data_IF_033438666690
#
_entry.id   IF_033438666690
#
_cell.length_a   1.000
_cell.length_b   1.000
_cell.length_c   1.000
_cell.angle_alpha   90.00
_cell.angle_beta   90.00
_cell.angle_gamma   90.00
#
_symmetry.space_group_name_H-M   'P 1'
#
loop_
_entity.id
_entity.type
_entity.pdbx_description
1 polymer ?
#
# COMPACT_ATOMS: atom_id res chain seq x y z
N UNK A 1 11.72 -7.54 3.83
CA UNK A 1 9.85 -7.69 3.04
C UNK A 1 9.48 -6.64 2.42
N UNK A 2 8.75 -6.60 1.99
CA UNK A 2 8.42 -6.65 0.36
C UNK A 2 6.45 -6.13 0.65
N UNK A 3 5.85 -4.78 0.14
CA UNK A 3 4.77 -4.09 0.32
C UNK A 3 4.24 -3.35 -0.58
N UNK A 4 3.22 -3.40 -0.89
CA UNK A 4 1.99 -2.75 -2.06
C UNK A 4 1.58 -1.56 -1.08
N UNK A 5 1.30 -0.15 -1.85
CA UNK A 5 1.00 1.12 -1.43
C UNK A 5 -0.24 1.64 -2.10
N UNK A 6 -1.22 1.86 -2.12
CA UNK A 6 -2.72 2.25 -2.56
C UNK A 6 -2.92 3.77 -1.85
N UNK A 7 -3.29 4.48 -3.01
CA UNK A 7 -3.77 5.61 -2.53
C UNK A 7 -5.40 5.91 -1.73
N UNK A 8 -5.32 6.54 -0.83
CA UNK A 8 -6.62 6.69 -0.16
C UNK A 8 -7.81 6.73 -1.70
N UNK A 9 -7.67 7.93 -1.86
CA UNK A 9 -8.81 8.29 -2.89
C UNK A 9 -9.02 6.67 -3.55
N UNK A 10 -7.95 5.83 -4.44
CA UNK A 10 -8.55 4.46 -5.34
C UNK A 10 -9.19 3.81 -4.32
N UNK A 11 -9.08 3.50 -2.88
CA UNK A 11 -9.48 2.63 -1.72
C UNK A 11 -10.95 2.85 -1.66
N UNK A 12 -11.34 4.20 -1.56
CA UNK A 12 -12.55 4.94 -1.32
C UNK A 12 -13.48 4.94 -2.56
N UNK A 13 -12.93 5.18 -3.79
CA UNK A 13 -13.85 4.93 -4.79
C UNK A 13 -13.89 3.46 -5.20
N UNK A 14 -13.39 2.32 -4.94
CA UNK A 14 -13.13 0.89 -5.18
C UNK A 14 -14.23 0.20 -3.78
N UNK A 15 -14.46 0.78 -2.73
CA UNK A 15 -15.25 0.73 -1.79
C UNK A 15 -17.01 1.22 -2.08
N UNK A 16 -17.01 2.43 -2.49
CA UNK A 16 -18.05 2.82 -2.86
C UNK A 16 -18.75 2.58 -4.24
N UNK A 17 -17.84 1.64 -5.31
CA UNK A 17 -18.62 1.05 -6.15
C UNK A 17 -19.02 -0.86 -5.86
N UNK A 18 -18.54 -1.36 -5.11
CA UNK A 18 -18.42 -2.18 -4.59
C UNK A 18 -19.94 -2.56 -3.64
N UNK A 19 -20.09 -1.10 -2.62
CA UNK A 19 -21.03 -0.99 -2.08
C UNK A 19 -22.54 -0.84 -2.72
N UNK A 20 -22.55 -0.35 -3.92
CA UNK A 20 -23.56 -0.08 -4.98
C UNK A 20 -23.74 -1.59 -6.00
N UNK A 21 -23.14 -2.03 -5.80
CA UNK A 21 -22.72 -3.42 -6.96
C UNK A 21 -23.56 -4.59 -5.64
N UNK A 22 -25.05 -5.15 -6.66
CA UNK A 22 -25.58 -5.99 -5.69
C UNK A 22 -25.01 -7.26 -5.53
N UNK A 23 -24.34 -7.60 -7.06
CA UNK A 23 -22.87 -9.22 -6.64
C UNK A 23 -21.93 -9.00 -5.86
N UNK A 24 -21.72 -8.29 -5.31
CA UNK A 24 -20.79 -7.88 -4.60
C UNK A 24 -21.54 -8.11 -3.04
N UNK A 25 -22.65 -8.29 -2.51
CA UNK A 25 -23.07 -8.97 -1.32
C UNK A 25 -22.77 -10.00 -1.24
N UNK A 26 -22.26 -10.37 0.40
CA UNK A 26 -21.61 -11.27 0.67
C UNK A 26 -20.18 -11.84 -0.32
N UNK A 27 -19.75 -10.97 -0.36
CA UNK A 27 -18.26 -11.41 -1.05
C UNK A 27 -17.15 -10.65 -0.60
N UNK A 28 -16.20 -11.58 -0.38
CA UNK A 28 -14.58 -10.90 -0.05
C UNK A 28 -13.41 -10.34 -1.54
N UNK A 29 -13.12 -8.93 -1.11
CA UNK A 29 -12.53 -8.60 -2.40
C UNK A 29 -11.27 -7.94 -1.83
N UNK A 30 -10.22 -8.30 -2.61
CA UNK A 30 -9.01 -7.53 -2.13
C UNK A 30 -9.21 -6.00 -2.60
N UNK A 31 -9.01 -4.82 -2.31
CA UNK A 31 -8.49 -3.51 -2.51
C UNK A 31 -7.49 -3.44 -2.31
N UNK A 32 -6.44 -2.66 -3.29
CA UNK A 32 -5.14 -2.14 -3.31
C UNK A 32 -4.15 -1.98 -4.48
N UNK A 33 -3.13 -1.87 -3.99
CA UNK A 33 -2.24 -2.01 -5.61
C UNK A 33 -1.36 -3.27 -5.59
N UNK A 34 -1.33 -3.81 -6.64
CA UNK A 34 -0.33 -5.17 -6.81
C UNK A 34 1.02 -4.61 -6.99
N UNK A 35 1.31 -3.63 -7.36
CA UNK A 35 2.66 -3.24 -7.89
C UNK A 35 3.85 -3.19 -5.74
N UNK A 36 4.61 -3.97 -5.84
CA UNK A 36 5.28 -3.99 -4.38
C UNK A 36 6.65 -3.11 -4.21
N UNK A 37 6.91 -3.06 -3.38
CA UNK A 37 8.67 -2.60 -3.48
C UNK A 37 8.95 -3.09 -1.70
N UNK A 38 10.24 -3.05 -1.90
CA UNK A 38 11.06 -3.59 -0.65
C UNK A 38 10.99 -2.03 0.27
N UNK A 39 11.22 -2.60 1.82
CA UNK A 39 10.97 -1.37 2.53
C UNK A 39 11.98 -0.31 2.65
N UNK A 40 13.24 -1.18 2.25
CA UNK A 40 14.60 -0.61 1.99
C UNK A 40 14.43 0.31 0.60
N UNK A 41 13.87 0.17 0.12
CA UNK A 41 13.98 0.68 -0.88
C UNK A 41 12.76 2.18 -1.06
N UNK A 42 11.65 1.94 -0.21
CA UNK A 42 10.67 2.85 -0.04
C UNK A 42 10.98 3.82 1.22
N UNK A 43 12.38 3.54 1.66
CA UNK A 43 13.03 4.40 3.20
C UNK A 43 13.71 4.74 1.77
N UNK A 44 14.45 4.46 1.07
CA UNK A 44 15.43 4.89 0.60
C UNK A 44 14.85 6.38 -0.77
N UNK A 45 13.87 5.93 -1.08
CA UNK A 45 13.31 6.72 -1.54
C UNK A 45 12.68 7.70 -1.04
N UNK A 46 11.83 7.59 0.18
CA UNK A 46 10.97 8.85 0.80
C UNK A 46 12.36 9.68 1.34
N UNK A 47 13.37 8.98 1.88
CA UNK A 47 14.54 10.04 2.28
C UNK A 47 14.84 10.86 0.85
N UNK A 48 15.07 10.04 -0.19
CA UNK A 48 15.22 11.25 -1.61
C UNK A 48 14.49 12.12 -1.95
N UNK A 49 13.24 11.87 -1.61
CA UNK A 49 12.04 12.84 -1.61
C UNK A 49 11.87 14.17 -0.86
N UNK A 50 11.84 13.84 0.06
CA UNK A 50 11.98 14.77 1.29
C UNK A 50 13.51 15.46 1.47
N UNK A 51 14.66 14.98 0.97
CA UNK A 51 15.96 15.28 1.02
C UNK A 51 16.35 15.35 2.39
N UNK A 52 15.92 14.34 3.13
CA UNK A 52 16.54 14.43 4.86
C UNK A 52 17.23 13.48 4.50
N UNK A 53 17.95 14.30 6.12
CA UNK A 53 19.61 13.63 6.39
C UNK A 53 19.52 12.38 7.18
N UNK A 54 18.63 11.98 7.72
CA UNK A 54 18.60 10.65 8.61
C UNK A 54 19.05 9.33 8.06
N UNK A 55 19.61 8.74 8.82
CA UNK A 55 20.00 7.44 8.84
C UNK A 55 19.06 6.44 8.60
N UNK A 56 19.43 5.31 7.56
CA UNK A 56 18.65 3.91 7.65
C UNK A 56 19.57 3.15 8.55
N UNK A 57 18.45 2.81 9.85
CA UNK A 57 18.78 1.66 10.29
C UNK A 57 18.24 0.38 10.73
N UNK A 58 18.79 -0.82 10.24
CA UNK A 58 18.49 -1.99 9.83
C UNK A 58 18.41 -2.64 11.47
N UNK A 59 17.19 -2.60 11.92
CA UNK A 59 17.00 -3.29 13.21
C UNK A 59 16.37 -4.84 12.98
N UNK A 60 17.15 -5.91 14.01
CA UNK A 60 16.83 -7.24 13.75
C UNK A 60 15.33 -7.74 14.18
N UNK A 61 15.13 -8.43 13.66
CA UNK A 61 13.32 -8.90 13.64
C UNK A 61 13.28 -9.53 15.11
N UNK A 62 13.91 -9.97 15.74
CA UNK A 62 13.83 -10.10 17.11
C UNK A 62 13.63 -8.83 18.00
N UNK A 63 14.21 -8.13 18.02
CA UNK A 63 14.66 -6.49 18.54
C UNK A 63 12.99 -6.07 18.29
N UNK A 64 13.04 -5.61 16.77
CA UNK A 64 11.72 -5.09 15.92
C UNK A 64 10.05 -5.91 16.62
N UNK A 65 9.63 -6.88 16.74
CA UNK A 65 8.61 -7.34 17.07
C UNK A 65 8.80 -8.72 18.27
N UNK A 66 7.73 -9.03 18.94
CA UNK A 66 7.66 -9.22 19.74
C UNK A 66 7.78 -11.19 19.78
N UNK A 67 8.44 -11.62 20.68
CA UNK A 67 8.70 -13.27 20.58
C UNK A 67 7.03 -13.89 20.13
N UNK A 68 7.20 -14.49 18.81
CA UNK A 68 6.50 -15.84 18.07
C UNK A 68 5.71 -14.81 17.35
N UNK A 69 6.10 -13.48 16.98
CA UNK A 69 5.45 -12.71 16.09
C UNK A 69 5.67 -12.66 14.73
N UNK A 70 4.61 -13.09 13.46
CA UNK A 70 4.97 -13.99 12.11
C UNK A 70 4.77 -12.84 11.57
N UNK A 71 5.37 -12.04 10.52
CA UNK A 71 4.69 -10.66 9.76
C UNK A 71 4.90 -11.83 8.20
N UNK A 72 4.30 -11.32 7.07
CA UNK A 72 4.26 -11.91 5.70
C UNK A 72 5.23 -10.83 4.86
N UNK A 73 6.29 -11.87 5.14
CA UNK A 73 7.59 -10.99 4.18
C UNK A 73 7.08 -10.89 2.44
N UNK A 74 6.31 -11.26 2.27
CA UNK A 74 5.58 -10.57 0.38
C UNK A 74 4.29 -10.79 0.70
N UNK A 75 4.09 -9.42 0.47
CA UNK A 75 2.06 -9.01 1.07
C UNK A 75 1.58 -8.02 -0.67
N UNK A 76 1.45 -9.05 -1.16
CA UNK A 76 0.59 -8.61 -2.71
C UNK A 76 -0.82 -9.18 -3.04
N UNK A 77 -1.59 -8.52 -3.07
CA UNK A 77 -2.76 -8.63 -3.19
C UNK A 77 -3.65 -8.96 -4.58
N UNK A 78 -4.24 -10.21 -4.74
CA UNK A 78 -4.77 -9.86 -6.19
C UNK A 78 -5.96 -9.50 -6.38
N UNK A 79 -5.77 -9.29 -7.52
CA UNK A 79 -6.81 -7.77 -7.93
C UNK A 79 -7.98 -8.09 -9.26
N UNK A 80 -7.45 -9.29 -9.64
CA UNK A 80 -8.06 -9.85 -10.52
C UNK A 80 -9.70 -9.65 -10.28
N UNK A 81 -10.44 -10.98 -9.12
CA UNK A 81 -11.87 -10.37 -8.64
C UNK A 81 -12.67 -9.18 -8.37
N UNK A 82 -12.11 -8.06 -8.21
CA UNK A 82 -12.41 -7.10 -8.21
C UNK A 82 -12.26 -6.11 -9.38
N UNK A 83 -11.40 -6.39 -9.91
CA UNK A 83 -11.62 -5.68 -11.62
C UNK A 83 -12.59 -6.56 -12.46
N UNK A 84 -12.90 -7.81 -12.12
CA UNK A 84 -13.47 -8.45 -13.30
C UNK A 84 -14.84 -7.71 -12.60
N UNK A 85 -15.41 -7.59 -11.37
CA UNK A 85 -16.85 -6.80 -11.06
C UNK A 85 -16.73 -6.01 -11.18
N UNK A 86 -16.23 -4.98 -11.21
CA UNK A 86 -16.28 -3.07 -11.09
C UNK A 86 -15.36 -2.47 -12.02
N UNK A 87 -14.29 -3.43 -12.67
CA UNK A 87 -13.36 -2.73 -13.12
C UNK A 87 -12.07 -1.55 -12.39
N UNK A 88 -11.85 -2.49 -11.15
CA UNK A 88 -10.96 -1.47 -10.01
C UNK A 88 -9.75 -1.70 -10.74
N UNK A 89 -8.93 -0.57 -10.97
CA UNK A 89 -7.79 -0.56 -11.22
C UNK A 89 -7.28 0.59 -10.13
N UNK A 90 -5.88 0.61 -9.38
CA UNK A 90 -4.61 1.52 -8.86
C UNK A 90 -4.91 2.85 -9.96
N UNK A 91 -5.20 3.90 -9.90
CA UNK A 91 -4.74 5.00 -10.40
C UNK A 91 -3.43 5.66 -10.26
N UNK A 92 -3.19 5.79 -9.33
CA UNK A 92 -2.26 6.48 -8.33
C UNK A 92 -0.68 5.40 -8.34
N UNK A 93 0.23 6.12 -9.27
CA UNK A 93 1.59 5.12 -9.01
C UNK A 93 2.24 5.40 -7.51
N UNK A 94 2.93 4.69 -7.05
CA UNK A 94 3.84 4.98 -5.59
C UNK A 94 4.24 6.47 -5.41
N UNK A 95 5.14 7.12 -6.73
CA UNK A 95 5.67 8.33 -6.24
C UNK A 95 4.39 9.22 -6.38
N UNK A 96 3.75 9.32 -6.65
CA UNK A 96 2.12 10.50 -6.63
C UNK A 96 2.04 10.27 -5.03
N UNK A 97 1.87 8.81 -4.72
CA UNK A 97 0.80 8.89 -3.33
C UNK A 97 2.43 9.26 -2.81
N UNK A 98 3.36 8.96 -2.36
CA UNK A 98 4.84 9.87 -1.71
C UNK A 98 4.26 11.34 -1.76
N UNK A 99 4.80 12.03 -3.06
CA UNK A 99 3.83 13.09 -3.10
C UNK A 99 2.93 13.83 -2.40
N UNK A 100 1.57 13.32 -2.50
CA UNK A 100 0.54 13.48 -1.87
C UNK A 100 1.07 13.55 -0.36
N UNK A 101 1.77 12.79 0.08
CA UNK A 101 1.45 12.49 1.68
C UNK A 101 2.58 13.32 1.98
N UNK A 102 3.83 13.57 1.12
CA UNK A 102 4.56 14.43 1.57
C UNK A 102 4.25 15.79 1.84
N UNK A 103 3.55 15.98 0.78
CA UNK A 103 2.80 17.55 1.12
C UNK A 103 1.80 17.99 2.26
N UNK A 104 1.51 17.19 2.11
CA UNK A 104 -0.01 16.85 3.72
C UNK A 104 1.23 16.86 4.57
N UNK A 105 2.28 16.57 5.48
CA UNK A 105 2.90 16.46 6.43
C UNK A 105 3.59 17.90 6.65
N UNK A 106 4.15 18.75 5.58
CA UNK A 106 4.70 19.86 5.54
C UNK A 106 3.60 21.33 5.37
N UNK A 107 2.35 20.77 4.99
CA UNK A 107 1.37 21.95 5.22
C UNK A 107 1.01 22.23 6.67
#
# INVERSE_FOLDING_TARGET
QSRCFCDVDDVTDGMIKLMNTKKAEGEIYNIGNDKSISIEELAQLIKKMTRSKSKIEYIPYEDAYEEGFEDMRHRKPDLSKINELIGFKPKYELAKILERTIAYFEA
#
